data_IF_109571683358
#
_entry.id   IF_109571683358
#
_cell.length_a   1.000
_cell.length_b   1.000
_cell.length_c   1.000
_cell.angle_alpha   90.00
_cell.angle_beta   90.00
_cell.angle_gamma   90.00
#
_symmetry.space_group_name_H-M   'P 1'
#
loop_
_entity.id
_entity.type
_entity.pdbx_description
1 polymer ?
#
# COMPACT_ATOMS: atom_id res chain seq x y z
N UNK A 1 16.64 5.10 3.85
CA UNK A 1 15.29 5.20 4.15
C UNK A 1 14.44 4.67 5.37
N UNK A 2 13.74 5.16 5.90
CA UNK A 2 13.16 4.67 6.99
C UNK A 2 11.53 3.87 6.66
N UNK A 3 11.15 2.61 6.84
CA UNK A 3 9.74 2.01 6.80
C UNK A 3 8.55 3.04 7.27
N UNK A 4 8.63 3.85 8.53
CA UNK A 4 7.76 4.17 8.90
C UNK A 4 7.61 5.89 7.47
N UNK A 5 8.50 6.20 6.86
CA UNK A 5 8.42 7.36 5.85
C UNK A 5 7.56 6.97 4.78
N UNK A 6 7.60 5.83 3.92
CA UNK A 6 7.49 4.92 2.99
C UNK A 6 5.41 4.71 3.34
N UNK A 7 5.52 3.95 4.59
CA UNK A 7 4.14 3.61 4.79
C UNK A 7 3.65 5.14 5.01
N UNK A 8 3.85 6.25 5.70
CA UNK A 8 3.33 8.09 5.99
C UNK A 8 3.18 8.17 4.97
N UNK A 9 3.93 8.46 3.72
CA UNK A 9 3.53 8.45 2.27
C UNK A 9 2.48 7.74 1.33
N UNK A 10 2.30 6.26 1.38
CA UNK A 10 1.34 5.29 1.38
C UNK A 10 0.18 6.32 2.00
N UNK A 11 -0.06 6.06 3.32
CA UNK A 11 -1.14 6.59 3.98
C UNK A 11 -1.93 8.05 3.62
N UNK A 12 -0.46 9.33 3.38
CA UNK A 12 -1.25 10.24 2.77
C UNK A 12 -1.75 10.23 1.39
N UNK A 13 -0.94 9.50 0.76
CA UNK A 13 -1.93 9.73 -0.63
C UNK A 13 -3.34 8.94 -0.75
N UNK A 14 -3.61 7.84 -0.18
CA UNK A 14 -4.90 7.37 0.26
C UNK A 14 -5.38 7.83 0.55
N UNK A 15 -5.47 8.48 2.16
CA UNK A 15 -6.52 9.44 2.72
C UNK A 15 -6.58 10.56 2.12
N UNK A 16 -5.63 11.15 1.52
CA UNK A 16 -6.13 12.48 1.00
C UNK A 16 -6.94 11.99 -0.43
N UNK A 17 -7.00 11.05 -0.98
CA UNK A 17 -7.90 10.39 -2.30
C UNK A 17 -8.89 9.88 -1.76
N UNK A 18 -9.00 9.14 -0.25
CA UNK A 18 -10.41 8.85 -0.26
C UNK A 18 -10.99 9.86 0.23
N UNK A 19 -9.99 10.76 1.24
CA UNK A 19 -11.25 12.43 1.62
C UNK A 19 -11.75 12.95 0.05
N UNK A 20 -10.83 13.01 -1.03
CA UNK A 20 -11.34 13.97 -2.08
C UNK A 20 -12.50 13.37 -2.51
N UNK A 21 -12.23 11.79 -2.78
CA UNK A 21 -14.08 11.00 -3.34
C UNK A 21 -15.18 11.25 -2.38
N UNK A 22 -14.90 11.42 -1.18
CA UNK A 22 -15.98 11.46 -0.30
C UNK A 22 -16.98 13.39 -0.75
N UNK A 23 -16.17 13.93 -1.70
CA UNK A 23 -16.59 15.32 -1.53
C UNK A 23 -17.36 15.18 -3.21
N UNK A 24 -17.19 13.82 -3.76
CA UNK A 24 -18.55 13.31 -5.19
C UNK A 24 -19.65 13.52 -4.66
N UNK A 25 -20.65 13.64 -5.48
CA UNK A 25 -21.44 12.96 -5.25
C UNK A 25 -22.03 11.57 -5.20
N UNK A 26 -23.06 11.01 -4.75
CA UNK A 26 -23.29 9.57 -4.53
C UNK A 26 -23.44 8.90 -5.24
N UNK A 27 -23.91 9.07 -6.60
CA UNK A 27 -23.48 8.11 -7.88
C UNK A 27 -22.19 7.89 -7.74
N UNK A 28 -21.39 9.02 -8.43
CA UNK A 28 -19.90 8.81 -8.52
C UNK A 28 -19.32 8.35 -7.57
N UNK A 29 -19.19 8.28 -6.34
CA UNK A 29 -19.03 7.60 -4.92
C UNK A 29 -19.25 6.26 -5.44
N UNK A 30 -20.23 5.84 -5.39
CA UNK A 30 -20.65 4.27 -5.46
C UNK A 30 -20.34 3.71 -6.87
N UNK A 31 -19.64 4.35 -8.04
CA UNK A 31 -19.17 3.90 -8.88
C UNK A 31 -17.52 3.42 -8.42
N UNK A 32 -16.92 4.32 -7.81
CA UNK A 32 -15.48 4.29 -7.33
C UNK A 32 -15.03 3.48 -6.53
N UNK A 33 -14.38 2.71 -7.57
CA UNK A 33 -13.78 1.07 -6.92
C UNK A 33 -12.37 1.14 -5.86
N UNK A 34 -11.33 2.39 -6.53
CA UNK A 34 -10.57 2.81 -6.04
C UNK A 34 -10.25 3.19 -4.43
N UNK A 35 -11.08 3.72 -3.85
CA UNK A 35 -11.36 3.93 -2.21
C UNK A 35 -11.46 2.32 -1.53
N UNK A 36 -11.89 1.31 -2.39
CA UNK A 36 -12.11 0.12 -1.52
C UNK A 36 -10.12 -0.65 -1.97
N UNK A 37 -9.92 -0.50 -2.81
CA UNK A 37 -8.69 -0.31 -2.84
C UNK A 37 -7.38 -0.11 -2.03
N UNK A 38 -7.42 1.27 -1.84
CA UNK A 38 -6.39 2.19 -1.22
C UNK A 38 -6.90 2.08 0.43
N UNK A 39 -8.12 1.39 0.79
CA UNK A 39 -8.32 0.72 1.89
C UNK A 39 -7.80 -0.49 2.25
N UNK A 40 -8.04 -1.41 1.53
CA UNK A 40 -7.63 -3.03 1.56
C UNK A 40 -5.97 -3.03 1.50
N UNK A 41 -5.45 -2.11 1.01
CA UNK A 41 -3.98 -2.23 1.01
C UNK A 41 -3.32 -1.75 2.44
N UNK A 42 -3.83 -0.94 3.19
CA UNK A 42 -3.45 -0.15 4.31
C UNK A 42 -3.69 0.11 5.64
N UNK A 43 -5.07 -0.51 5.38
CA UNK A 43 -5.70 -1.62 6.72
C UNK A 43 -4.75 -1.45 8.24
N UNK A 44 -3.44 -2.52 7.94
CA UNK A 44 -3.00 -3.06 9.06
C UNK A 44 -1.54 -2.27 9.24
N UNK A 45 -1.41 -1.74 8.07
CA UNK A 45 -0.13 -0.38 8.10
C UNK A 45 -0.12 0.55 9.13
N UNK A 46 -1.29 0.95 9.51
CA UNK A 46 -1.72 1.97 10.65
C UNK A 46 -0.82 1.18 12.43
N UNK A 47 -0.84 -0.15 11.90
CA UNK A 47 -0.64 -1.08 13.22
C UNK A 47 1.00 -1.05 13.74
N UNK A 48 1.73 -0.79 12.58
CA UNK A 48 3.41 -1.29 12.42
C UNK A 48 4.18 -0.33 12.25
N UNK A 49 3.07 1.34 12.08
CA UNK A 49 4.34 2.28 12.11
C UNK A 49 4.85 2.67 13.21
N UNK A 50 4.59 2.35 15.11
CA UNK A 50 5.22 2.49 15.66
C UNK A 50 6.38 1.75 15.71
N UNK A 51 6.15 0.72 15.12
CA UNK A 51 7.77 -0.24 15.01
C UNK A 51 8.69 0.37 13.89
N UNK A 52 9.62 0.55 14.27
CA UNK A 52 10.99 1.25 13.42
C UNK A 52 11.32 0.36 12.55
N UNK A 53 11.70 -0.99 12.83
CA UNK A 53 11.98 -2.32 12.67
C UNK A 53 11.19 -2.87 11.84
N UNK A 54 11.05 -3.26 10.49
CA UNK A 54 10.62 -4.37 9.85
C UNK A 54 10.74 -5.92 10.42
N UNK A 55 9.46 -5.85 10.62
CA UNK A 55 9.20 -7.40 11.18
C UNK A 55 7.86 -8.27 9.93
N UNK A 56 7.73 -9.54 10.77
CA UNK A 56 6.77 -10.62 9.94
C UNK A 56 5.48 -9.42 9.52
N UNK A 57 4.59 -8.91 10.64
CA UNK A 57 3.91 -7.94 9.46
C UNK A 57 3.86 -7.29 8.67
N UNK A 58 5.15 -6.90 8.20
CA UNK A 58 5.72 -6.05 7.17
C UNK A 58 5.92 -6.83 6.11
N UNK A 59 6.41 -8.19 6.36
CA UNK A 59 6.44 -9.22 5.55
C UNK A 59 5.01 -9.98 5.06
N UNK A 60 4.10 -9.68 5.49
CA UNK A 60 2.44 -9.93 5.78
C UNK A 60 2.04 -8.94 4.87
N UNK A 61 2.27 -7.88 4.59
CA UNK A 61 1.84 -6.79 4.08
C UNK A 61 2.61 -6.76 2.70
N UNK A 62 3.42 -7.53 2.07
CA UNK A 62 4.30 -7.42 1.28
C UNK A 62 3.96 -8.65 0.02
N UNK A 63 3.39 -9.74 1.18
CA UNK A 63 3.13 -10.91 0.44
C UNK A 63 1.81 -10.98 0.11
N UNK A 64 0.65 -10.05 1.15
CA UNK A 64 -0.87 -10.47 0.71
C UNK A 64 -1.15 -9.32 0.11
N UNK A 65 -0.71 -7.76 0.97
CA UNK A 65 -2.00 -6.26 0.79
C UNK A 65 -1.28 -6.03 -0.23
N UNK A 66 -0.01 -5.69 -0.72
CA UNK A 66 0.62 -4.93 -1.63
C UNK A 66 0.53 -5.98 -2.96
N UNK A 67 0.85 -7.48 -3.04
CA UNK A 67 0.36 -8.13 -4.17
C UNK A 67 -0.94 -7.96 -4.75
N UNK A 68 -1.94 -8.35 -3.93
CA UNK A 68 -3.29 -8.62 -3.97
C UNK A 68 -3.57 -6.80 -4.52
N UNK A 69 -2.77 -5.83 -4.16
CA UNK A 69 -3.15 -4.16 -4.99
C UNK A 69 -2.66 -4.41 -5.81
N UNK A 70 -1.51 -4.87 -6.54
CA UNK A 70 -1.01 -4.95 -8.01
C UNK A 70 -1.59 -6.12 -8.80
N UNK A 71 -2.20 -7.36 -8.37
CA UNK A 71 -2.82 -7.87 -9.42
C UNK A 71 -4.45 -6.98 -9.45
N UNK A 72 -4.80 -6.43 -9.02
CA UNK A 72 -6.24 -6.10 -9.05
C UNK A 72 -6.50 -4.94 -9.10
N UNK A 73 -5.49 -4.01 -8.79
CA UNK A 73 -5.42 -2.71 -8.99
C UNK A 73 -4.50 -2.46 -10.66
N UNK A 74 -4.84 -1.33 -11.21
CA UNK A 74 -4.49 -0.47 -12.30
C UNK A 74 -4.62 0.99 -11.71
N UNK A 75 -3.63 1.46 -12.92
CA UNK A 75 -3.55 3.14 -13.50
C UNK A 75 -5.11 3.61 -14.12
N UNK A 76 -5.34 2.80 -14.22
CA UNK A 76 -7.03 2.87 -15.32
C UNK A 76 -7.92 3.04 -13.90
N UNK A 77 -7.90 2.16 -12.78
CA UNK A 77 -8.83 1.86 -11.51
C UNK A 77 -8.46 3.20 -10.83
N UNK A 78 -6.98 3.07 -10.16
CA UNK A 78 -6.43 3.97 -9.16
C UNK A 78 -5.75 4.78 -9.24
N UNK A 79 -5.72 6.06 -9.24
CA UNK A 79 -4.82 7.12 -9.75
C UNK A 79 -4.11 7.46 -8.74
N UNK A 80 -3.73 6.50 -7.41
CA UNK A 80 -2.32 6.31 -6.71
C UNK A 80 -1.63 5.36 -7.17
N UNK A 81 -1.93 4.30 -8.03
CA UNK A 81 -1.15 3.16 -8.12
C UNK A 81 0.18 3.17 -8.67
N UNK A 82 0.75 3.80 -9.70
CA UNK A 82 2.06 4.07 -9.90
C UNK A 82 3.01 4.91 -8.40
N UNK A 83 2.52 5.43 -7.56
CA UNK A 83 2.70 5.97 -6.52
C UNK A 83 2.94 4.79 -5.43
N UNK A 84 1.93 3.92 -5.11
CA UNK A 84 1.95 2.90 -4.39
C UNK A 84 2.83 1.79 -4.97
N UNK A 85 2.54 1.46 -6.38
CA UNK A 85 3.89 0.35 -6.64
C UNK A 85 5.48 0.67 -6.41
N UNK A 86 5.98 2.31 -6.74
CA UNK A 86 6.84 2.62 -6.22
C UNK A 86 7.59 2.48 -4.85
N UNK A 87 6.37 2.57 -3.95
CA UNK A 87 6.49 2.54 -2.46
C UNK A 87 6.88 1.03 -1.84
N UNK A 88 5.87 0.05 -2.44
CA UNK A 88 6.07 -1.29 -2.66
C UNK A 88 7.38 -1.55 -3.23
N UNK A 89 7.65 -1.04 -4.12
CA UNK A 89 9.70 -1.25 -4.83
C UNK A 89 10.62 -1.11 -3.42
N UNK A 90 10.39 0.33 -3.01
CA UNK A 90 11.01 0.93 -2.04
C UNK A 90 10.88 -0.05 -0.74
N UNK A 91 9.89 -0.17 -0.22
CA UNK A 91 9.51 -1.36 1.09
C UNK A 91 10.61 -3.21 0.52
N UNK A 92 10.11 -3.73 -0.13
CA UNK A 92 11.12 -4.73 -1.06
C UNK A 92 12.26 -4.22 -0.45
N UNK A 93 12.90 -3.31 -1.18
CA UNK A 93 14.89 -3.19 -0.98
C UNK A 93 15.17 -2.47 0.47
N UNK A 94 14.76 -2.55 1.14
CA UNK A 94 15.03 -2.21 2.72
C UNK A 94 14.69 -3.53 3.68
N UNK A 95 13.80 -4.51 3.54
CA UNK A 95 13.76 -5.84 3.76
C UNK A 95 15.27 -6.29 4.37
N UNK A 96 15.29 -6.55 5.98
CA UNK A 96 16.66 -6.90 6.35
C UNK A 96 16.61 -8.50 5.93
N UNK A 97 17.99 -8.69 6.06
CA UNK A 97 18.35 -10.01 5.37
C UNK A 97 17.72 -11.49 6.05
N UNK A 98 17.70 -11.42 7.50
CA UNK A 98 16.96 -12.18 8.41
C UNK A 98 15.58 -12.61 7.73
N UNK A 99 14.55 -11.42 7.18
CA UNK A 99 13.37 -11.74 6.65
C UNK A 99 12.93 -12.02 4.97
N UNK A 100 13.90 -11.84 4.48
CA UNK A 100 14.36 -11.93 3.07
C UNK A 100 13.76 -13.34 2.37
N UNK A 101 14.05 -14.35 3.05
CA UNK A 101 13.51 -15.66 2.36
C UNK A 101 12.06 -16.02 2.91
N UNK A 102 11.29 -14.85 3.65
CA UNK A 102 9.98 -15.08 4.23
C UNK A 102 9.01 -14.38 2.73
N UNK A 103 9.91 -13.45 1.91
CA UNK A 103 8.92 -13.23 0.68
C UNK A 103 9.12 -14.20 -0.21
N UNK A 104 7.64 -14.35 -0.65
CA UNK A 104 6.94 -15.22 -1.60
C UNK A 104 7.05 -14.96 -3.21
N UNK A 105 7.95 -13.50 -3.26
CA UNK A 105 7.70 -13.34 -4.70
C UNK A 105 8.55 -12.05 -4.72
N UNK A 106 9.58 -11.54 -5.48
CA UNK A 106 10.85 -11.04 -6.05
C UNK A 106 10.38 -9.31 -6.24
N UNK A 107 8.40 -9.29 -5.65
CA UNK A 107 8.73 -7.55 -5.91
C UNK A 107 7.98 -6.94 -7.29
N UNK A 108 7.73 -6.05 -7.34
CA UNK A 108 6.92 -5.33 -8.66
C UNK A 108 8.26 -5.74 -9.41
N UNK A 109 8.01 -4.70 -10.89
CA UNK A 109 9.20 -4.64 -11.61
C UNK A 109 9.33 -3.09 -12.17
#
# INVERSE_FOLDING_TARGET
MKKIEIYSEMLWWSLSHIRNVQTHSFIRKGKNKSCGFEAELLHNVVGTLPTEEMTDNDIYFLNVQAKYYLDNASERICDNYNVHKENIKRLFKIVPEHLKDQLKWDGPE
#
